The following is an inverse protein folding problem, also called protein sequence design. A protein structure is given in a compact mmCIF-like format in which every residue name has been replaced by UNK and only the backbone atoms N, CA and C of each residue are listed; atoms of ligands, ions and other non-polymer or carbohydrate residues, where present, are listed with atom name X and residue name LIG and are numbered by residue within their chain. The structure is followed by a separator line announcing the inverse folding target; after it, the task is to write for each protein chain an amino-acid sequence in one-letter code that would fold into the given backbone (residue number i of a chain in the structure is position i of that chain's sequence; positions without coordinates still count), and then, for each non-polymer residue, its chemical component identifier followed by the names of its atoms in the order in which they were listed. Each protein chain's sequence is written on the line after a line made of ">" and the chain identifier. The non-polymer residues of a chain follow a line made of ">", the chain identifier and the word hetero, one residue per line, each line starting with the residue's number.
data_IF_899130151499
#
_entry.id   IF_899130151499
#
_cell.length_a   1.000
_cell.length_b   1.000
_cell.length_c   1.000
_cell.angle_alpha   90.00
_cell.angle_beta   90.00
_cell.angle_gamma   90.00
#
_symmetry.space_group_name_H-M   'P 1'
#
loop_
_entity.id
_entity.type
_entity.pdbx_description
1 polymer ?
#
# COMPACT_ATOMS: atom_id res chain seq x y z
N UNK A 1 -22.55 -16.98 4.41
CA UNK A 1 -21.67 -17.79 3.77
C UNK A 1 -20.74 -17.18 3.59
N UNK A 2 -19.62 -17.80 4.03
CA UNK A 2 -17.84 -17.28 4.41
C UNK A 2 -16.91 -17.26 3.30
N UNK A 3 -16.55 -16.09 3.47
CA UNK A 3 -15.86 -15.31 1.84
C UNK A 3 -14.37 -16.13 2.21
N UNK A 4 -14.09 -16.91 1.39
CA UNK A 4 -12.97 -17.98 1.61
C UNK A 4 -11.72 -17.22 1.51
N UNK A 5 -10.62 -17.63 1.61
CA UNK A 5 -9.44 -16.88 1.94
C UNK A 5 -8.52 -16.48 0.47
N UNK A 6 -8.67 -17.73 -0.16
CA UNK A 6 -8.36 -17.56 -1.80
C UNK A 6 -9.56 -16.03 -2.25
N UNK A 7 -10.43 -15.87 -2.22
CA UNK A 7 -11.36 -14.93 -2.30
C UNK A 7 -11.04 -13.92 -1.93
N UNK A 8 -10.84 -13.49 -0.73
CA UNK A 8 -10.09 -12.34 -0.08
C UNK A 8 -9.21 -12.04 -1.30
N UNK A 9 -7.62 -12.75 -0.94
CA UNK A 9 -6.44 -12.47 -1.66
C UNK A 9 -7.23 -11.84 -2.80
N UNK A 10 -8.08 -12.63 -3.99
CA UNK A 10 -8.02 -12.39 -5.25
C UNK A 10 -8.54 -10.50 -4.96
N UNK A 11 -9.73 -10.23 -3.90
CA UNK A 11 -10.65 -8.80 -3.91
C UNK A 11 -9.21 -8.08 -3.34
N UNK A 12 -8.25 -8.32 -2.74
CA UNK A 12 -6.98 -7.93 -1.82
C UNK A 12 -6.33 -7.18 -3.38
N UNK A 13 -5.76 -8.00 -4.13
CA UNK A 13 -5.12 -7.93 -5.50
C UNK A 13 -5.26 -7.26 -6.74
N UNK A 14 -7.00 -7.69 -6.64
CA UNK A 14 -7.59 -6.66 -7.56
C UNK A 14 -7.98 -4.96 -7.42
N UNK A 15 -8.42 -5.17 -6.25
CA UNK A 15 -8.85 -3.43 -5.59
C UNK A 15 -7.16 -2.79 -5.33
N UNK A 16 -6.03 -3.54 -5.13
CA UNK A 16 -4.78 -2.86 -4.97
C UNK A 16 -4.28 -2.38 -6.48
N UNK A 17 -4.37 -3.42 -7.54
CA UNK A 17 -3.83 -3.06 -8.59
C UNK A 17 -4.86 -2.06 -9.49
N UNK A 18 -6.07 -2.09 -8.84
CA UNK A 18 -7.46 -1.35 -9.49
C UNK A 18 -6.77 0.21 -9.15
N UNK A 19 -6.83 0.39 -8.05
CA UNK A 19 -6.40 1.61 -7.41
C UNK A 19 -5.15 2.45 -7.75
N UNK A 20 -4.30 1.66 -7.87
CA UNK A 20 -2.70 2.00 -8.53
C UNK A 20 -3.01 2.65 -10.10
N UNK A 21 -3.75 1.84 -11.22
CA UNK A 21 -4.10 2.11 -12.25
C UNK A 21 -4.95 3.25 -12.09
N UNK A 22 -5.78 3.23 -11.60
CA UNK A 22 -6.67 4.22 -11.50
C UNK A 22 -6.36 5.86 -11.06
N UNK A 23 -5.26 5.79 -10.06
CA UNK A 23 -4.64 6.69 -9.85
C UNK A 23 -3.59 7.41 -10.38
N UNK A 24 -2.88 6.21 -11.20
CA UNK A 24 -2.04 6.64 -12.44
C UNK A 24 -3.07 7.65 -13.40
N UNK A 25 -3.88 7.15 -13.67
CA UNK A 25 -4.67 7.82 -14.85
C UNK A 25 -5.07 8.79 -14.97
N UNK A 26 -5.60 9.29 -13.34
CA UNK A 26 -5.95 10.35 -13.04
C UNK A 26 -5.45 11.33 -12.95
N UNK A 27 -3.67 11.09 -12.34
CA UNK A 27 -2.79 12.05 -12.68
C UNK A 27 -1.90 12.77 -13.86
N UNK A 28 -2.33 11.73 -15.31
CA UNK A 28 -1.92 11.48 -16.22
C UNK A 28 -3.52 12.05 -16.98
N UNK A 29 -4.75 12.63 -16.46
CA UNK A 29 -6.16 13.29 -17.01
C UNK A 29 -5.71 14.68 -16.64
N UNK A 30 -5.02 14.86 -15.42
CA UNK A 30 -4.54 16.24 -14.93
C UNK A 30 -3.76 16.72 -15.99
N UNK A 31 -2.58 16.26 -16.28
CA UNK A 31 -1.60 16.69 -17.03
C UNK A 31 -1.77 16.89 -18.58
N UNK A 32 -3.18 16.29 -19.14
CA UNK A 32 -3.88 16.68 -20.07
C UNK A 32 -5.08 17.43 -19.86
N UNK A 33 -5.32 18.39 -18.49
CA UNK A 33 -6.34 18.77 -18.13
C UNK A 33 -7.90 18.40 -18.63
N UNK A 34 -7.83 17.33 -18.69
CA UNK A 34 -9.01 16.44 -18.89
C UNK A 34 -9.80 15.82 -17.19
N UNK A 35 -9.77 17.19 -16.11
CA UNK A 35 -10.48 17.28 -14.93
C UNK A 35 -11.56 16.35 -14.33
N UNK A 36 -12.77 16.19 -15.25
CA UNK A 36 -14.00 15.75 -15.10
C UNK A 36 -13.63 14.06 -15.04
N UNK A 37 -12.22 13.65 -16.43
CA UNK A 37 -12.02 12.19 -16.06
C UNK A 37 -11.16 12.18 -15.12
N UNK A 38 -10.23 13.01 -14.71
CA UNK A 38 -9.57 12.68 -13.44
C UNK A 38 -10.63 12.50 -12.57
N UNK A 39 -11.54 13.22 -12.03
CA UNK A 39 -12.20 12.94 -11.08
C UNK A 39 -12.97 11.96 -11.08
N UNK A 40 -13.11 10.91 -12.26
CA UNK A 40 -13.95 10.17 -12.48
C UNK A 40 -13.03 9.20 -11.99
N UNK A 41 -11.39 8.57 -12.27
CA UNK A 41 -10.60 7.86 -12.15
C UNK A 41 -10.73 8.25 -10.33
N UNK A 42 -10.11 9.45 -9.90
CA UNK A 42 -10.07 9.22 -8.27
C UNK A 42 -11.50 8.51 -7.49
N UNK A 43 -12.48 8.71 -8.37
CA UNK A 43 -13.78 8.38 -7.33
C UNK A 43 -13.36 6.48 -7.92
N UNK A 44 -13.32 6.08 -8.65
CA UNK A 44 -13.23 4.99 -9.07
C UNK A 44 -11.44 4.05 -8.37
N UNK A 45 -10.81 4.88 -8.32
CA UNK A 45 -9.41 4.47 -7.14
C UNK A 45 -9.84 4.54 -5.50
N UNK A 46 -10.40 5.13 -5.31
CA UNK A 46 -10.88 5.43 -3.79
C UNK A 46 -11.75 4.21 -3.81
N UNK A 47 -12.79 3.34 -4.46
CA UNK A 47 -13.39 2.78 -4.68
C UNK A 47 -12.77 1.27 -4.36
N UNK A 48 -11.73 0.90 -5.23
CA UNK A 48 -10.75 -0.06 -5.45
C UNK A 48 -9.66 0.11 -4.28
N UNK A 49 -9.72 1.12 -3.68
CA UNK A 49 -9.04 1.08 -2.08
C UNK A 49 -10.23 0.63 -1.22
N UNK A 50 -11.27 1.02 -1.54
CA UNK A 50 -12.15 0.31 -0.01
C UNK A 50 -12.30 -0.87 -0.24
N UNK A 51 -12.22 -1.58 -1.23
CA UNK A 51 -12.26 -3.02 -1.21
C UNK A 51 -11.48 -3.90 -0.63
N UNK A 52 -10.02 -3.46 -1.47
CA UNK A 52 -8.77 -3.41 -1.24
C UNK A 52 -8.39 -3.69 0.81
N UNK A 53 -8.59 -2.81 1.18
CA UNK A 53 -8.79 -2.31 2.89
C UNK A 53 -10.05 -3.48 3.31
N UNK A 54 -11.11 -3.72 3.03
CA UNK A 54 -12.11 -4.33 3.62
C UNK A 54 -11.74 -6.04 3.27
N UNK A 55 -10.93 -6.28 2.16
CA UNK A 55 -10.18 -7.98 2.14
C UNK A 55 -9.28 -7.88 3.20
N UNK A 56 -8.26 -6.94 2.62
CA UNK A 56 -6.59 -6.88 3.65
C UNK A 56 -7.36 -7.40 4.99
N UNK A 57 -8.50 -6.63 6.07
CA UNK A 57 -8.96 -6.60 7.40
C UNK A 57 -9.59 -8.28 7.77
N UNK A 58 -10.51 -8.63 6.51
CA UNK A 58 -11.23 -9.89 6.50
C UNK A 58 -9.76 -11.30 6.47
N UNK A 59 -9.11 -10.59 6.13
CA UNK A 59 -7.14 -11.55 6.00
C UNK A 59 -6.55 -11.74 7.22
N UNK A 60 -7.07 -10.66 8.41
CA UNK A 60 -6.49 -10.93 9.94
C UNK A 60 -5.32 -9.51 9.18
N UNK A 61 -4.98 -9.28 8.59
CA UNK A 61 -3.93 -8.78 8.42
C UNK A 61 -3.82 -7.08 8.86
N UNK A 62 -4.34 -6.76 9.81
CA UNK A 62 -4.69 -5.48 10.60
C UNK A 62 -5.17 -6.31 11.78
N UNK A 63 -3.52 -6.02 12.57
CA UNK A 63 -3.45 -6.60 14.60
C UNK A 63 -3.55 -4.75 15.16
N UNK A 64 -3.40 -5.04 16.50
CA UNK A 64 -2.81 -4.00 17.27
C UNK A 64 -1.63 -3.16 16.63
N UNK A 65 -1.71 -1.73 17.22
CA UNK A 65 -0.37 -1.09 17.20
C UNK A 65 0.36 -1.71 16.76
N UNK A 66 1.24 -2.42 17.74
CA UNK A 66 2.30 -2.99 17.88
C UNK A 66 2.69 -4.14 17.03
N UNK A 67 1.76 -4.64 16.89
CA UNK A 67 2.01 -5.94 16.07
C UNK A 67 2.41 -5.26 14.57
N UNK A 68 1.58 -4.01 13.86
CA UNK A 68 1.55 -3.55 12.78
C UNK A 68 2.70 -3.34 12.59
N UNK A 69 3.58 -2.48 13.69
CA UNK A 69 4.99 -2.12 13.83
C UNK A 69 6.05 -2.94 13.69
N UNK A 70 6.05 -4.04 14.40
CA UNK A 70 6.59 -5.33 13.83
C UNK A 70 6.66 -5.57 13.09
N UNK A 71 5.56 -5.95 12.51
CA UNK A 71 5.43 -6.14 10.42
C UNK A 71 6.32 -5.24 9.86
N UNK A 72 5.73 -4.23 9.83
CA UNK A 72 6.75 -3.03 8.83
C UNK A 72 7.86 -3.14 9.33
N UNK A 73 8.76 -2.82 10.59
CA UNK A 73 10.14 -3.21 10.80
C UNK A 73 10.51 -4.44 10.00
N UNK A 74 9.75 -5.53 9.74
CA UNK A 74 10.37 -6.94 9.46
C UNK A 74 10.44 -6.68 8.05
N UNK A 75 9.58 -5.70 7.44
CA UNK A 75 9.39 -5.82 6.04
C UNK A 75 10.28 -4.90 5.47
N UNK A 76 10.89 -3.77 6.43
CA UNK A 76 11.99 -2.30 6.35
C UNK A 76 13.13 -3.17 6.07
N UNK A 77 13.44 -4.02 7.11
CA UNK A 77 15.05 -4.74 6.99
C UNK A 77 15.39 -5.22 5.79
N UNK A 78 14.59 -6.47 5.65
CA UNK A 78 14.85 -6.70 4.13
C UNK A 78 15.10 -6.08 3.01
N UNK A 79 13.95 -4.95 2.80
CA UNK A 79 14.48 -4.11 1.67
C UNK A 79 14.90 -3.22 1.51
N UNK A 80 15.73 -2.33 2.90
CA UNK A 80 16.34 -2.02 3.23
C UNK A 80 18.23 -3.09 2.57
N UNK A 81 18.33 -3.74 3.08
CA UNK A 81 19.41 -4.52 2.25
C UNK A 81 19.19 -5.13 1.22
N UNK A 82 18.33 -4.88 0.43
CA UNK A 82 18.50 -5.51 -0.87
C UNK A 82 18.79 -4.62 -1.82
N UNK A 83 17.91 -3.09 -1.33
CA UNK A 83 18.63 -1.90 -2.37
C UNK A 83 19.83 -1.24 -1.67
N UNK A 84 20.44 -2.00 -0.52
CA UNK A 84 21.89 -1.84 -0.35
C UNK A 84 22.87 -2.46 -1.45
N UNK A 85 22.16 -3.72 -1.91
CA UNK A 85 22.94 -4.77 -2.45
C UNK A 85 22.93 -3.92 -4.17
N UNK A 86 21.91 -3.27 -4.60
CA UNK A 86 21.86 -3.40 -6.10
C UNK A 86 21.99 -1.97 -6.16
N UNK A 87 21.96 -0.97 -4.90
CA UNK A 87 21.65 0.22 -5.41
C UNK A 87 22.79 1.12 -5.09
N UNK A 88 23.63 0.53 -3.95
CA UNK A 88 24.29 1.53 -2.54
C UNK A 88 23.13 1.51 -1.88
N UNK A 89 24.24 2.46 -0.68
CA UNK A 89 23.16 2.91 0.26
C UNK A 89 22.15 3.97 -0.28
N UNK A 90 20.67 3.75 0.14
CA UNK A 90 19.75 4.50 -0.21
C UNK A 90 19.21 4.83 0.95
N UNK A 91 19.62 6.40 0.95
CA UNK A 91 19.35 6.96 2.69
C UNK A 91 18.05 6.82 2.92
N UNK A 92 16.53 6.95 1.47
CA UNK A 92 15.36 6.82 1.89
C UNK A 92 15.39 5.25 2.95
N UNK A 93 15.04 4.15 2.45
CA UNK A 93 15.37 3.10 2.73
C UNK A 93 15.49 2.90 4.81
N UNK A 94 16.96 3.50 4.98
CA UNK A 94 17.34 3.76 5.99
C UNK A 94 16.99 5.16 6.96
N UNK A 95 16.26 6.36 6.28
CA UNK A 95 15.21 6.94 6.94
C UNK A 95 14.05 6.39 7.77
N UNK A 96 13.34 5.72 6.41
CA UNK A 96 12.22 4.99 6.80
C UNK A 96 12.72 4.19 8.39
N UNK A 97 13.84 3.04 7.79
CA UNK A 97 13.83 2.40 9.07
C UNK A 97 13.84 3.20 10.32
N UNK A 98 14.80 3.97 10.36
CA UNK A 98 14.97 4.91 11.91
C UNK A 98 13.80 6.21 12.46
N UNK A 99 13.04 6.03 11.47
CA UNK A 99 11.40 6.70 11.67
C UNK A 99 10.69 5.91 12.27
N UNK A 100 11.00 3.85 11.59
CA UNK A 100 9.98 3.38 12.52
C UNK A 100 10.27 3.12 13.93
N UNK A 101 11.64 2.85 13.87
CA UNK A 101 12.70 2.66 14.94
C UNK A 101 12.22 3.48 16.68
N UNK A 102 12.15 4.85 15.55
CA UNK A 102 11.47 5.96 16.67
C UNK A 102 10.44 6.16 17.39
N UNK A 103 9.43 5.64 16.13
CA UNK A 103 8.07 5.73 16.63
C UNK A 103 7.76 4.53 17.66
N UNK A 104 8.33 3.75 17.28
CA UNK A 104 8.21 2.34 18.82
C UNK A 104 8.38 2.62 19.78
N UNK A 105 8.95 3.85 20.25
CA UNK A 105 9.75 4.46 21.21
C UNK A 105 8.56 5.05 22.14
N UNK A 106 6.98 5.69 21.26
CA UNK A 106 6.29 6.01 21.60
C UNK A 106 5.64 5.63 23.15
#
# INVERSE_FOLDING_TARGET
>A
MTTNVEELRRNFIRGSMGQIAYHSWAAQARRERRFNVARLFEALATARMARAEHAFRDLGEVGSTTQNVDRALAGLEPEAAETGRVTGTTPFSRELLTRAQLAISE
#
